data_IF_253858832701
#
_entry.id   IF_253858832701
#
_cell.length_a   1.000
_cell.length_b   1.000
_cell.length_c   1.000
_cell.angle_alpha   90.00
_cell.angle_beta   90.00
_cell.angle_gamma   90.00
#
_symmetry.space_group_name_H-M   'P 1'
#
loop_
_entity.id
_entity.type
_entity.pdbx_description
1 polymer ?
#
# COMPACT_ATOMS: atom_id res chain seq x y z
N UNK A 1 -70.38 -48.59 -37.83
CA UNK A 1 -70.20 -47.66 -36.60
C UNK A 1 -68.95 -47.89 -36.38
N UNK A 2 -68.17 -47.00 -37.00
CA UNK A 2 -66.44 -46.10 -36.13
C UNK A 2 -66.18 -45.18 -36.12
N UNK A 3 -65.87 -44.66 -35.26
CA UNK A 3 -65.59 -43.23 -34.71
C UNK A 3 -64.18 -43.18 -34.91
N UNK A 4 -63.56 -41.60 -35.92
CA UNK A 4 -62.35 -41.70 -36.75
C UNK A 4 -61.92 -40.45 -35.37
N UNK A 5 -60.61 -40.62 -34.69
CA UNK A 5 -60.36 -39.83 -33.56
C UNK A 5 -59.28 -38.54 -34.12
N UNK A 6 -59.50 -37.78 -34.54
CA UNK A 6 -58.87 -36.64 -35.05
C UNK A 6 -57.22 -36.40 -34.32
N UNK A 7 -56.51 -36.10 -34.59
CA UNK A 7 -55.25 -36.35 -33.53
C UNK A 7 -54.28 -34.76 -34.16
N UNK A 8 -54.47 -33.83 -33.39
CA UNK A 8 -54.05 -32.40 -33.52
C UNK A 8 -52.34 -32.57 -33.59
N UNK A 9 -51.63 -32.19 -34.33
CA UNK A 9 -49.93 -31.68 -33.75
C UNK A 9 -49.74 -30.71 -34.11
N UNK A 10 -49.65 -30.35 -32.25
CA UNK A 10 -48.99 -28.89 -32.27
C UNK A 10 -47.51 -28.87 -32.59
N UNK A 11 -47.12 -28.29 -33.71
CA UNK A 11 -45.58 -27.66 -33.88
C UNK A 11 -44.88 -26.70 -32.63
N UNK A 12 -43.95 -27.23 -32.45
CA UNK A 12 -42.93 -25.95 -31.60
C UNK A 12 -41.97 -25.61 -32.44
N UNK A 13 -42.18 -24.34 -32.56
CA UNK A 13 -40.92 -23.23 -33.43
C UNK A 13 -40.18 -23.10 -31.85
N UNK A 14 -39.28 -23.36 -32.35
CA UNK A 14 -37.95 -23.21 -31.37
C UNK A 14 -37.20 -21.82 -32.02
N UNK A 15 -37.53 -20.53 -31.69
CA UNK A 15 -37.04 -19.36 -31.93
C UNK A 15 -35.74 -19.79 -31.07
N UNK A 16 -34.27 -19.82 -31.79
CA UNK A 16 -33.47 -19.31 -32.02
C UNK A 16 -33.03 -17.88 -31.84
N UNK A 17 -32.84 -17.36 -30.14
CA UNK A 17 -32.36 -16.00 -29.67
C UNK A 17 -30.77 -15.99 -30.57
N UNK A 18 -30.29 -15.09 -31.59
CA UNK A 18 -29.08 -15.06 -32.16
C UNK A 18 -28.66 -13.90 -31.13
N UNK A 19 -27.92 -14.11 -29.68
CA UNK A 19 -27.24 -13.21 -29.42
C UNK A 19 -25.71 -12.59 -29.44
N UNK A 20 -25.82 -11.60 -30.09
CA UNK A 20 -24.27 -11.12 -30.78
C UNK A 20 -24.12 -10.99 -29.43
N UNK A 21 -22.51 -11.18 -29.40
CA UNK A 21 -21.76 -11.00 -28.55
C UNK A 21 -20.85 -9.38 -28.90
N UNK A 22 -21.40 -8.27 -28.59
CA UNK A 22 -20.77 -6.89 -29.23
C UNK A 22 -19.77 -7.29 -28.56
N UNK A 23 -18.23 -7.26 -29.00
CA UNK A 23 -16.49 -7.25 -28.33
C UNK A 23 -16.77 -5.78 -28.57
N UNK A 24 -16.77 -5.06 -27.33
CA UNK A 24 -16.24 -3.92 -27.38
C UNK A 24 -14.83 -3.85 -27.23
N UNK A 25 -14.22 -3.52 -28.60
CA UNK A 25 -12.83 -2.97 -28.90
C UNK A 25 -12.70 -1.92 -27.66
N UNK A 26 -11.83 -1.82 -26.64
CA UNK A 26 -11.37 -0.90 -26.10
C UNK A 26 -10.71 -0.43 -26.70
N UNK A 27 -10.75 0.97 -27.37
CA UNK A 27 -9.74 2.17 -27.90
C UNK A 27 -8.81 2.74 -26.90
N UNK A 28 -7.67 2.34 -27.06
CA UNK A 28 -6.24 3.00 -26.52
C UNK A 28 -6.46 4.45 -26.94
N UNK A 29 -6.50 4.99 -25.23
CA UNK A 29 -6.11 6.64 -24.95
C UNK A 29 -5.20 6.89 -25.19
N UNK A 30 -4.92 8.28 -26.06
CA UNK A 30 -3.29 8.49 -26.40
C UNK A 30 -2.85 8.95 -25.58
N UNK A 31 -2.95 9.32 -24.00
CA UNK A 31 -2.18 9.18 -23.01
C UNK A 31 -1.21 7.73 -22.53
N UNK A 32 -1.31 7.28 -23.07
CA UNK A 32 -0.74 5.65 -22.68
C UNK A 32 -1.12 5.46 -21.46
N UNK A 33 -2.14 5.34 -20.75
CA UNK A 33 -3.07 4.81 -19.85
C UNK A 33 -3.97 3.74 -20.09
N UNK A 34 -3.64 2.29 -19.35
CA UNK A 34 -3.73 0.91 -19.41
C UNK A 34 -5.40 1.30 -19.60
N UNK A 35 -6.33 0.33 -20.77
CA UNK A 35 -7.30 0.21 -20.63
C UNK A 35 -8.37 -0.22 -19.09
N UNK A 36 -8.82 0.89 -18.02
CA UNK A 36 -9.98 0.20 -17.23
C UNK A 36 -8.98 0.74 -16.36
N UNK A 37 -7.86 1.99 -15.82
CA UNK A 37 -7.38 3.09 -15.31
C UNK A 37 -8.23 4.07 -15.31
N UNK A 38 -9.95 4.74 -15.12
CA UNK A 38 -10.16 5.35 -14.48
C UNK A 38 -9.73 6.37 -13.59
N UNK A 39 -9.79 7.63 -13.57
CA UNK A 39 -9.59 8.59 -12.48
C UNK A 39 -9.47 8.03 -11.40
N UNK A 40 -8.42 7.10 -10.36
CA UNK A 40 -8.43 6.96 -9.43
C UNK A 40 -8.82 7.95 -8.12
N UNK A 41 -10.36 8.38 -7.83
CA UNK A 41 -10.33 9.56 -7.00
C UNK A 41 -10.62 9.15 -5.82
N UNK A 42 -9.42 9.39 -5.07
CA UNK A 42 -9.84 9.13 -3.65
C UNK A 42 -10.24 10.40 -2.74
N UNK A 43 -10.77 9.67 -1.79
CA UNK A 43 -11.49 10.77 -1.11
C UNK A 43 -11.76 11.93 -0.41
N UNK A 44 -10.32 11.64 -0.56
CA UNK A 44 -9.21 13.01 0.37
C UNK A 44 -9.70 14.62 -0.92
N UNK A 45 -9.77 15.43 -0.13
CA UNK A 45 -9.83 17.29 -1.15
C UNK A 45 -9.37 17.36 -2.56
N UNK A 46 -8.33 16.34 -2.54
CA UNK A 46 -7.91 16.57 -3.64
C UNK A 46 -8.01 14.84 -4.98
N UNK A 47 -8.52 15.65 -6.37
CA UNK A 47 -8.24 14.68 -6.93
C UNK A 47 -6.90 14.47 -7.60
N UNK A 48 -6.19 13.30 -7.73
CA UNK A 48 -4.82 12.60 -7.93
C UNK A 48 -4.93 12.05 -9.68
N UNK A 49 -3.10 12.06 -9.45
CA UNK A 49 -3.05 11.26 -10.82
C UNK A 49 -2.07 10.23 -10.22
N UNK A 50 -1.94 9.00 -10.84
CA UNK A 50 -0.52 8.24 -10.89
C UNK A 50 0.11 8.14 -12.43
N UNK A 51 1.06 8.31 -12.26
CA UNK A 51 2.34 8.81 -13.09
C UNK A 51 3.78 8.26 -12.54
N UNK A 52 4.24 8.25 -13.86
CA UNK A 52 5.96 7.95 -14.00
C UNK A 52 6.82 9.32 -14.65
N UNK A 53 8.04 9.03 -13.79
CA UNK A 53 9.29 10.59 -13.79
C UNK A 53 10.22 9.82 -14.66
N UNK A 54 10.40 10.58 -16.15
CA UNK A 54 11.92 9.75 -16.71
C UNK A 54 12.73 9.90 -16.38
N UNK A 55 12.89 10.94 -14.81
CA UNK A 55 14.35 11.55 -13.85
C UNK A 55 14.21 10.02 -12.45
N UNK A 56 12.75 9.24 -12.53
CA UNK A 56 13.02 8.18 -11.52
C UNK A 56 12.13 6.56 -12.22
N UNK A 57 12.62 6.12 -13.14
CA UNK A 57 11.81 5.49 -14.19
C UNK A 57 11.84 4.29 -13.56
N UNK A 58 12.19 3.57 -12.30
CA UNK A 58 11.62 2.85 -11.66
C UNK A 58 10.73 2.95 -10.44
N UNK A 59 9.84 3.99 -10.82
CA UNK A 59 9.44 4.66 -9.68
C UNK A 59 7.43 4.84 -10.34
N UNK A 60 6.64 4.66 -9.17
CA UNK A 60 4.99 5.12 -10.01
C UNK A 60 5.30 5.96 -8.71
N UNK A 61 4.70 7.08 -9.11
CA UNK A 61 4.45 8.49 -8.29
C UNK A 61 2.89 8.97 -8.37
N UNK A 62 2.16 8.79 -6.91
CA UNK A 62 0.36 9.38 -6.86
C UNK A 62 0.69 11.37 -6.07
N UNK A 63 0.09 11.64 -6.67
CA UNK A 63 0.05 13.30 -6.40
C UNK A 63 -1.44 14.10 -6.68
N UNK A 64 -1.31 15.38 -5.66
CA UNK A 64 -2.58 15.60 -6.31
C UNK A 64 -2.37 15.90 -7.97
N UNK A 65 -3.58 16.45 -8.85
CA UNK A 65 -3.38 16.40 -10.29
C UNK A 65 -2.98 17.89 -10.57
N UNK A 66 -3.85 18.74 -9.42
CA UNK A 66 -3.16 20.54 -9.90
C UNK A 66 -2.25 20.94 -8.70
N UNK A 67 -1.12 21.17 -8.67
CA UNK A 67 0.09 21.34 -7.76
C UNK A 67 -0.62 23.25 -7.28
N UNK A 68 -1.01 23.40 -8.20
CA UNK A 68 -1.62 24.82 -7.92
C UNK A 68 -2.93 25.05 -6.89
N UNK A 69 -3.44 23.78 -6.96
CA UNK A 69 -4.90 23.73 -5.56
C UNK A 69 -4.21 23.76 -4.22
N UNK A 70 -2.63 23.61 -4.20
CA UNK A 70 -2.35 23.73 -2.81
C UNK A 70 -2.30 24.86 -1.85
N UNK A 71 -2.18 25.78 -2.82
CA UNK A 71 -2.54 27.48 -2.34
C UNK A 71 -1.33 27.36 -1.35
N UNK A 72 -0.06 27.11 -1.83
CA UNK A 72 1.25 27.62 -0.93
C UNK A 72 1.41 26.52 0.12
N UNK A 73 0.76 25.28 0.28
CA UNK A 73 0.92 24.15 0.76
C UNK A 73 1.86 23.50 0.39
N UNK A 74 2.69 22.68 1.31
CA UNK A 74 4.00 21.76 0.45
C UNK A 74 3.08 20.45 0.76
N UNK A 75 3.62 19.45 -0.40
CA UNK A 75 3.43 18.10 0.00
C UNK A 75 4.46 17.45 0.80
N UNK A 76 3.99 16.38 2.52
CA UNK A 76 4.84 15.88 2.38
C UNK A 76 5.51 14.87 1.57
N UNK A 77 6.11 13.73 2.07
CA UNK A 77 6.97 12.63 1.37
C UNK A 77 6.29 11.60 1.63
N UNK A 78 5.81 10.66 0.78
CA UNK A 78 5.42 9.44 1.44
C UNK A 78 6.25 8.17 0.13
N UNK A 79 7.43 7.45 1.07
CA UNK A 79 8.06 6.35 -0.04
C UNK A 79 7.27 4.90 0.00
N UNK A 80 7.27 4.19 -0.50
CA UNK A 80 6.32 2.93 -0.26
C UNK A 80 7.01 1.74 -1.16
N UNK A 81 7.19 0.73 0.10
CA UNK A 81 7.79 -0.53 -0.77
C UNK A 81 6.05 -1.70 -0.23
N UNK A 82 6.42 -2.27 -1.65
CA UNK A 82 5.32 -3.61 -2.08
C UNK A 82 5.47 -4.89 -1.40
N UNK A 83 4.73 -5.50 -1.24
CA UNK A 83 4.62 -6.61 -1.01
C UNK A 83 4.74 -7.62 -1.87
N UNK A 84 5.45 -9.06 -1.94
CA UNK A 84 6.37 -9.59 -2.20
C UNK A 84 7.90 -9.17 -3.11
N UNK A 85 8.01 -7.92 -2.29
CA UNK A 85 9.14 -6.93 -3.14
C UNK A 85 8.87 -6.46 -4.52
N UNK A 86 7.65 -6.91 -5.30
CA UNK A 86 7.01 -6.42 -6.06
C UNK A 86 7.58 -5.13 -7.08
N UNK A 87 8.34 -5.30 -8.47
CA UNK A 87 8.13 -4.21 -8.95
C UNK A 87 6.74 -3.91 -10.00
N UNK A 88 6.42 -3.04 -9.20
CA UNK A 88 4.59 -2.89 -9.89
C UNK A 88 4.49 -1.65 -9.07
N UNK A 89 4.32 -0.36 -9.51
CA UNK A 89 4.59 0.81 -8.31
C UNK A 89 2.72 1.13 -8.03
N UNK A 90 2.10 0.42 -9.18
CA UNK A 90 0.29 0.27 -9.06
C UNK A 90 -0.11 -0.65 -8.53
N UNK A 91 0.43 -1.60 -7.57
CA UNK A 91 -0.58 -2.91 -6.96
C UNK A 91 -1.02 -2.42 -5.88
N UNK A 92 -0.96 -1.40 -5.17
CA UNK A 92 -1.54 -0.79 -4.14
C UNK A 92 -2.31 0.53 -4.08
N UNK A 93 -2.46 0.66 -5.50
CA UNK A 93 -3.12 2.02 -6.01
C UNK A 93 -4.61 1.97 -5.46
N UNK A 94 -5.39 1.41 -4.95
CA UNK A 94 -6.14 2.52 -4.29
C UNK A 94 -5.96 3.09 -3.26
N UNK A 95 -5.00 2.10 -2.28
CA UNK A 95 -4.66 2.65 -1.02
C UNK A 95 -3.60 3.79 -1.39
N UNK A 96 -2.66 3.81 -2.55
CA UNK A 96 -1.74 5.08 -2.47
C UNK A 96 -2.38 6.52 -3.21
N UNK A 97 -3.34 5.92 -3.72
CA UNK A 97 -4.04 6.99 -4.73
C UNK A 97 -5.12 7.55 -3.42
N UNK A 98 -5.51 6.91 -2.22
CA UNK A 98 -5.92 7.51 -0.95
C UNK A 98 -5.14 8.33 -0.16
N UNK A 99 -3.93 8.24 0.19
CA UNK A 99 -3.44 8.98 0.91
C UNK A 99 -2.71 9.88 0.21
N UNK A 100 -2.52 9.99 -1.30
CA UNK A 100 -1.96 11.28 -2.05
C UNK A 100 -3.40 11.93 -2.48
N UNK A 101 -4.76 11.68 -2.28
CA UNK A 101 -6.05 12.59 -2.18
C UNK A 101 -5.86 13.55 -0.91
N UNK A 102 -5.38 13.09 0.12
CA UNK A 102 -5.18 13.85 0.98
C UNK A 102 -4.01 15.10 1.47
N UNK A 103 -3.45 15.27 0.13
CA UNK A 103 -2.05 16.18 -0.46
C UNK A 103 -0.77 15.74 0.14
N UNK A 104 -0.79 14.65 -0.08
CA UNK A 104 1.15 13.81 -0.16
C UNK A 104 1.27 13.82 -1.58
N UNK A 105 2.81 13.62 -2.14
CA UNK A 105 3.36 13.03 -2.89
C UNK A 105 3.81 11.70 -2.02
N UNK A 106 3.26 10.49 -2.94
CA UNK A 106 3.35 9.38 -2.57
C UNK A 106 4.45 8.37 -3.77
N UNK A 107 5.62 7.93 -3.34
CA UNK A 107 6.34 7.73 -4.69
C UNK A 107 6.19 5.84 -4.59
N UNK A 108 5.82 5.00 -4.90
CA UNK A 108 6.19 3.31 -4.73
C UNK A 108 7.22 2.91 -5.45
N UNK A 109 7.46 2.04 -5.19
CA UNK A 109 8.35 0.84 -5.96
C UNK A 109 7.85 0.07 -7.02
N UNK A 110 8.34 0.58 -8.10
CA UNK A 110 8.35 -0.14 -9.47
C UNK A 110 7.25 0.39 -10.50
N UNK A 111 7.56 0.60 -11.91
CA UNK A 111 6.42 1.22 -12.53
C UNK A 111 5.17 0.85 -13.13
N UNK A 112 4.22 1.76 -13.71
CA UNK A 112 3.07 1.15 -13.79
C UNK A 112 3.05 0.33 -15.13
N UNK A 113 2.16 -0.89 -14.52
CA UNK A 113 2.40 -2.38 -14.89
C UNK A 113 1.07 -3.06 -15.23
N UNK A 114 0.79 -3.87 -16.06
CA UNK A 114 -0.38 -4.52 -16.26
C UNK A 114 -0.53 -5.50 -14.88
N UNK A 115 -1.74 -5.03 -14.60
CA UNK A 115 -2.40 -6.43 -13.52
C UNK A 115 -3.43 -6.91 -13.89
N UNK A 116 -3.50 -8.20 -13.33
CA UNK A 116 -4.19 -9.56 -13.64
C UNK A 116 -5.80 -8.68 -12.95
N UNK A 117 -6.93 -9.63 -13.53
CA UNK A 117 -8.22 -8.93 -13.23
C UNK A 117 -8.54 -9.15 -11.50
N UNK A 118 -7.81 -9.73 -10.97
CA UNK A 118 -7.65 -9.81 -9.42
C UNK A 118 -6.65 -8.75 -8.67
N UNK A 119 -5.99 -7.87 -9.22
CA UNK A 119 -5.29 -6.76 -9.19
C UNK A 119 -3.87 -6.81 -9.02
N UNK A 120 -2.95 -8.44 -9.21
CA UNK A 120 -1.54 -8.66 -8.62
C UNK A 120 -1.11 -8.69 -10.32
N UNK A 121 0.25 -7.75 -9.64
CA UNK A 121 1.10 -7.96 -10.92
C UNK A 121 1.04 -9.25 -11.66
N UNK A 122 1.56 -9.69 -12.36
CA UNK A 122 1.96 -10.69 -13.88
C UNK A 122 3.75 -10.73 -13.61
N UNK A 123 3.80 -12.02 -13.03
CA UNK A 123 5.38 -12.56 -12.07
C UNK A 123 5.09 -13.90 -11.59
N UNK A 124 6.40 -14.28 -11.16
CA UNK A 124 6.12 -15.33 -10.66
C UNK A 124 6.07 -15.24 -9.07
N UNK A 125 4.92 -16.36 -8.86
CA UNK A 125 3.95 -16.75 -8.12
C UNK A 125 5.06 -17.11 -6.57
N UNK A 126 4.63 -15.97 -5.48
CA UNK A 126 5.37 -16.50 -4.51
C UNK A 126 4.79 -17.60 -4.00
N UNK A 127 5.67 -19.19 -4.01
CA UNK A 127 4.78 -20.20 -3.67
C UNK A 127 4.12 -19.85 -2.12
N UNK A 128 2.84 -20.63 -2.03
CA UNK A 128 2.52 -20.91 -0.96
C UNK A 128 2.88 -20.90 0.38
N UNK A 129 2.86 -20.71 1.53
CA UNK A 129 3.61 -21.35 2.45
C UNK A 129 3.58 -22.69 2.81
N UNK A 130 4.50 -23.44 3.12
CA UNK A 130 3.53 -25.19 3.03
C UNK A 130 3.07 -25.07 4.94
N UNK A 131 1.68 -25.82 4.16
CA UNK A 131 1.04 -26.03 6.25
C UNK A 131 2.22 -26.46 7.07
N UNK A 132 2.01 -25.99 8.17
CA UNK A 132 2.13 -25.81 9.54
C UNK A 132 4.14 -25.34 9.64
N UNK A 133 4.71 -24.90 8.72
CA UNK A 133 5.56 -24.57 9.01
C UNK A 133 5.71 -23.14 9.44
N UNK A 134 6.56 -23.01 10.20
CA UNK A 134 6.65 -21.66 11.47
C UNK A 134 6.29 -20.47 11.03
N UNK A 135 5.40 -19.82 11.47
CA UNK A 135 5.49 -18.41 10.76
C UNK A 135 6.32 -17.25 10.66
N UNK A 136 7.39 -17.91 11.90
CA UNK A 136 8.44 -16.34 12.37
C UNK A 136 9.96 -16.77 11.24
N UNK A 137 9.54 -18.02 10.79
CA UNK A 137 10.38 -18.63 9.93
C UNK A 137 10.51 -17.93 8.25
N UNK A 138 11.61 -17.14 7.57
CA UNK A 138 11.29 -17.18 6.49
C UNK A 138 10.23 -18.15 5.16
N UNK A 139 9.60 -17.88 4.57
CA UNK A 139 8.87 -19.17 3.53
C UNK A 139 10.55 -19.81 2.87
N UNK A 140 10.79 -20.97 2.79
CA UNK A 140 11.87 -21.68 1.53
C UNK A 140 11.22 -21.01 0.46
N UNK A 141 12.56 -20.90 -0.64
CA UNK A 141 12.57 -20.99 -1.77
C UNK A 141 11.37 -19.59 -2.42
N UNK A 142 11.88 -18.25 -1.71
CA UNK A 142 11.16 -17.50 -1.80
C UNK A 142 12.23 -16.71 -3.40
N UNK A 143 11.64 -16.05 -4.36
CA UNK A 143 12.02 -16.03 -5.54
C UNK A 143 13.02 -14.46 -5.42
N UNK A 144 14.21 -14.20 -6.06
CA UNK A 144 15.00 -13.20 -5.23
C UNK A 144 13.97 -11.79 -5.48
N UNK A 145 13.94 -10.71 -4.50
CA UNK A 145 13.26 -9.46 -4.96
C UNK A 145 13.71 -8.66 -5.62
N UNK A 146 12.76 -8.61 -6.42
CA UNK A 146 12.21 -7.61 -7.65
C UNK A 146 12.31 -5.84 -7.55
N UNK A 147 12.64 -5.51 -6.43
CA UNK A 147 12.87 -4.64 -5.53
C UNK A 147 13.80 -4.23 -4.66
N UNK A 148 14.49 -3.74 -3.80
CA UNK A 148 15.50 -3.13 -3.19
C UNK A 148 15.67 -2.05 -2.46
N UNK A 149 15.75 -1.75 -1.04
CA UNK A 149 15.55 -0.86 -0.15
C UNK A 149 16.26 0.54 -0.43
N UNK A 150 17.10 0.35 -1.46
CA UNK A 150 18.05 1.46 -1.44
C UNK A 150 17.20 2.64 -2.93
N UNK A 151 15.97 2.02 -3.45
CA UNK A 151 15.13 2.52 -4.32
C UNK A 151 14.21 3.32 -3.64
N UNK A 152 14.02 3.10 -2.29
CA UNK A 152 13.58 4.16 -1.32
C UNK A 152 13.95 4.96 -0.88
N UNK A 153 15.77 5.05 -0.93
CA UNK A 153 16.51 6.16 -0.51
C UNK A 153 16.46 6.79 -2.15
N UNK A 154 16.95 6.12 -3.29
CA UNK A 154 16.45 6.76 -4.45
C UNK A 154 14.71 7.78 -4.47
N UNK A 155 13.84 7.37 -4.10
CA UNK A 155 12.59 7.97 -4.23
C UNK A 155 12.78 9.13 -3.55
N UNK A 156 13.73 9.19 -2.27
CA UNK A 156 14.09 10.45 -1.18
C UNK A 156 14.80 11.39 -1.85
N UNK A 157 15.63 11.00 -2.56
CA UNK A 157 16.69 11.61 -3.12
C UNK A 157 16.21 12.45 -4.00
N UNK A 158 15.81 11.54 -5.36
CA UNK A 158 14.73 12.25 -6.15
C UNK A 158 13.59 13.56 -6.02
N UNK A 159 13.11 13.34 -4.79
CA UNK A 159 11.85 14.39 -4.75
C UNK A 159 12.85 15.40 -4.12
N UNK A 160 13.48 15.36 -2.96
CA UNK A 160 14.13 16.76 -2.92
C UNK A 160 14.99 17.42 -3.62
N UNK A 161 15.76 16.40 -4.51
CA UNK A 161 16.10 17.61 -5.84
C UNK A 161 15.32 17.61 -6.70
N UNK A 162 14.73 17.20 -6.96
CA UNK A 162 13.13 17.73 -7.72
C UNK A 162 12.46 19.01 -6.87
N UNK A 163 12.62 18.81 -5.73
CA UNK A 163 11.94 20.44 -4.96
C UNK A 163 12.75 21.28 -4.75
N UNK A 164 13.90 20.85 -5.22
CA UNK A 164 15.35 22.37 -5.43
C UNK A 164 15.39 22.59 -6.70
N UNK A 165 15.18 22.40 -8.26
CA UNK A 165 15.24 22.51 -9.22
C UNK A 165 14.34 23.40 -9.64
N UNK A 166 15.19 24.76 -10.47
CA UNK A 166 14.31 25.57 -10.95
C UNK A 166 13.45 24.73 -11.89
N UNK A 167 12.31 24.96 -12.58
CA UNK A 167 11.54 24.58 -13.82
C UNK A 167 11.05 23.16 -13.27
N UNK A 168 11.39 22.73 -12.07
CA UNK A 168 10.48 21.58 -11.62
C UNK A 168 8.93 21.51 -11.80
N UNK A 169 8.04 21.13 -11.88
CA UNK A 169 6.86 21.08 -11.57
C UNK A 169 6.69 20.98 -10.32
N UNK A 170 7.80 20.49 -9.05
CA UNK A 170 7.74 20.39 -8.01
C UNK A 170 8.63 21.14 -7.50
N UNK A 171 9.18 22.13 -7.86
CA UNK A 171 9.98 22.92 -7.43
C UNK A 171 9.18 24.07 -6.28
N UNK A 172 9.88 23.91 -4.82
CA UNK A 172 9.56 24.33 -3.87
C UNK A 172 8.07 24.08 -3.36
N UNK A 173 7.47 22.81 -3.48
CA UNK A 173 6.28 22.41 -3.23
C UNK A 173 6.09 21.04 -2.28
N UNK A 174 7.15 20.68 -2.40
CA UNK A 174 7.80 19.46 -1.31
C UNK A 174 8.16 19.91 -0.18
N UNK A 175 7.74 19.48 1.06
CA UNK A 175 8.14 19.17 2.59
C UNK A 175 9.89 18.58 2.27
N UNK A 176 10.27 18.72 2.47
CA UNK A 176 11.78 17.76 2.35
C UNK A 176 12.21 17.56 3.68
N UNK A 177 11.61 18.00 5.17
CA UNK A 177 11.76 17.85 6.44
C UNK A 177 10.32 16.52 6.63
N UNK A 178 9.96 16.20 6.15
CA UNK A 178 8.55 15.76 6.59
C UNK A 178 8.85 14.68 5.59
N UNK A 179 9.07 13.78 5.75
CA UNK A 179 9.29 12.06 4.68
C UNK A 179 8.60 10.66 5.85
N UNK A 180 8.10 10.17 5.32
CA UNK A 180 7.66 8.88 5.89
C UNK A 180 8.00 8.05 4.79
N UNK A 181 8.16 6.43 5.62
CA UNK A 181 8.62 5.22 4.78
C UNK A 181 7.62 4.35 5.12
N UNK A 182 7.14 3.41 4.39
CA UNK A 182 5.84 2.93 4.60
C UNK A 182 5.86 1.65 3.69
N UNK A 183 5.31 0.60 3.80
CA UNK A 183 5.92 -0.84 3.17
C UNK A 183 5.14 -1.84 3.65
N UNK A 184 4.37 -2.71 2.63
CA UNK A 184 3.52 -4.17 3.26
C UNK A 184 4.56 -5.01 2.85
N UNK A 185 4.46 -6.38 3.96
CA UNK A 185 4.92 -7.65 3.94
C UNK A 185 6.18 -7.28 3.60
N UNK A 186 7.18 -7.79 2.44
CA UNK A 186 8.62 -7.57 1.69
C UNK A 186 8.76 -6.16 2.00
N UNK A 187 8.01 -5.27 1.48
CA UNK A 187 7.96 -4.13 1.51
C UNK A 187 8.07 -3.21 3.07
N UNK A 188 7.61 -3.77 3.86
CA UNK A 188 7.79 -3.38 4.80
C UNK A 188 9.00 -3.68 5.78
N UNK A 189 9.66 -4.57 5.29
CA UNK A 189 11.35 -5.06 5.71
C UNK A 189 11.67 -4.00 5.26
N UNK A 190 11.65 -3.75 3.76
CA UNK A 190 12.50 -2.41 3.29
C UNK A 190 12.42 -1.06 3.69
N UNK A 191 10.80 -1.03 4.19
CA UNK A 191 10.54 0.24 5.43
C UNK A 191 11.21 0.25 6.40
N UNK A 192 11.52 -1.22 7.10
CA UNK A 192 12.46 -0.81 8.56
C UNK A 192 13.58 -0.65 8.18
N UNK A 193 14.81 -0.95 7.15
CA UNK A 193 15.73 -0.91 6.84
C UNK A 193 16.01 0.43 6.87
N UNK A 194 14.86 1.33 6.09
CA UNK A 194 15.05 2.73 5.51
C UNK A 194 14.65 4.05 6.39
N UNK A 195 14.06 3.02 7.46
CA UNK A 195 13.74 3.85 8.54
C UNK A 195 14.68 4.16 9.59
N UNK A 196 15.98 4.15 9.91
CA UNK A 196 17.18 4.34 10.40
C UNK A 196 17.93 5.67 9.28
N UNK A 197 17.46 5.70 8.26
CA UNK A 197 17.80 7.43 7.50
C UNK A 197 17.19 8.62 8.57
N UNK A 198 18.48 9.54 8.66
CA UNK A 198 18.19 10.44 9.67
C UNK A 198 16.50 11.36 9.34
N UNK A 199 16.30 11.42 7.84
CA UNK A 199 15.28 11.60 6.95
C UNK A 199 14.37 11.63 7.25
N UNK A 200 13.85 10.68 7.86
CA UNK A 200 12.70 9.77 8.54
C UNK A 200 12.13 10.06 9.10
N UNK A 201 11.08 10.91 8.79
CA UNK A 201 10.06 11.34 10.65
C UNK A 201 9.28 10.38 11.12
N UNK A 202 8.84 9.52 10.03
CA UNK A 202 7.81 8.88 10.59
C UNK A 202 8.28 7.22 10.26
N UNK A 203 7.70 5.75 10.75
CA UNK A 203 7.84 5.05 9.31
C UNK A 203 6.29 4.07 9.63
N UNK A 204 5.87 3.60 8.75
CA UNK A 204 4.23 2.51 8.85
C UNK A 204 4.84 1.23 8.33
N UNK A 205 4.91 -0.14 9.40
CA UNK A 205 5.05 -0.84 9.00
C UNK A 205 3.63 -1.57 8.87
N UNK A 206 3.15 -2.86 7.30
CA UNK A 206 2.23 -2.81 6.99
C UNK A 206 1.95 -4.36 7.09
N UNK A 207 1.06 -5.52 7.36
CA UNK A 207 1.28 -6.62 7.50
C UNK A 207 2.64 -7.34 7.26
N UNK A 208 3.86 -6.82 8.63
CA UNK A 208 4.44 -7.39 8.22
C UNK A 208 5.88 -7.41 9.58
N UNK A 209 6.76 -7.54 9.36
CA UNK A 209 7.72 -7.47 10.61
C UNK A 209 9.03 -8.46 10.33
N UNK A 210 10.42 -8.19 11.27
CA UNK A 210 11.40 -8.80 10.64
C UNK A 210 11.74 -10.39 11.75
N UNK A 211 12.29 -10.95 10.57
CA UNK A 211 12.22 -12.26 11.72
C UNK A 211 13.45 -12.93 12.75
N UNK A 212 13.32 -13.56 13.50
CA UNK A 212 13.84 -13.57 14.47
C UNK A 212 15.54 -13.82 14.22
N UNK A 213 15.64 -14.41 12.96
CA UNK A 213 17.25 -14.94 12.31
C UNK A 213 17.61 -14.04 11.46
N UNK A 214 18.90 -13.61 11.35
CA UNK A 214 19.10 -12.44 10.32
C UNK A 214 19.11 -13.33 8.49
N UNK A 215 17.86 -12.53 8.29
CA UNK A 215 17.26 -12.91 6.63
C UNK A 215 17.28 -11.98 5.40
N UNK A 216 17.52 -12.31 4.67
CA UNK A 216 17.86 -11.14 3.15
C UNK A 216 16.57 -11.85 2.63
N UNK A 217 15.69 -11.18 2.84
CA UNK A 217 14.22 -11.24 1.93
C UNK A 217 14.16 -10.00 1.08
N UNK A 218 14.76 -8.65 1.15
CA UNK A 218 13.99 -7.08 0.44
C UNK A 218 14.62 -6.55 -0.23
N UNK A 219 15.85 -7.59 -0.85
CA UNK A 219 16.78 -6.74 -1.31
C UNK A 219 17.90 -5.72 -1.24
N UNK A 220 17.65 -5.72 -0.29
CA UNK A 220 18.78 -4.93 1.12
C UNK A 220 19.54 -5.55 1.67
N UNK A 221 20.26 -5.40 2.53
CA UNK A 221 20.79 -6.06 3.72
C UNK A 221 20.27 -7.05 4.32
N UNK A 222 20.79 -7.83 5.06
CA UNK A 222 20.18 -9.59 5.63
C UNK A 222 19.61 -8.68 7.30
N UNK A 223 18.33 -8.49 7.26
CA UNK A 223 17.59 -7.80 8.56
C UNK A 223 17.52 -9.07 9.72
N UNK A 224 17.61 -8.32 10.80
CA UNK A 224 17.52 -9.52 12.11
C UNK A 224 16.53 -7.64 13.23
N UNK A 225 16.17 -8.63 14.11
CA UNK A 225 15.22 -8.22 15.52
C UNK A 225 16.05 -7.19 15.81
N UNK A 226 17.50 -6.85 15.60
CA UNK A 226 18.72 -6.49 16.49
C UNK A 226 18.54 -4.81 15.46
N UNK A 227 18.55 -5.21 14.39
CA UNK A 227 17.94 -4.14 13.56
C UNK A 227 16.91 -2.97 14.20
N UNK A 228 15.60 -3.15 15.01
CA UNK A 228 15.08 -2.26 15.42
C UNK A 228 15.85 -1.32 15.98
N UNK A 229 16.84 -2.06 16.77
CA UNK A 229 17.45 -0.79 17.47
C UNK A 229 18.03 0.80 16.80
N UNK A 230 17.44 0.63 15.42
CA UNK A 230 18.31 1.97 14.64
C UNK A 230 16.61 2.76 14.31
N UNK A 231 15.82 2.12 15.04
CA UNK A 231 14.62 3.35 15.18
C UNK A 231 15.03 4.37 15.54
N UNK A 232 14.48 5.32 15.44
CA UNK A 232 15.01 6.36 15.84
C UNK A 232 13.54 7.73 15.67
N UNK A 233 12.58 7.35 14.91
CA UNK A 233 10.98 8.13 15.09
C UNK A 233 9.87 7.33 15.34
N UNK A 234 8.77 7.72 15.95
CA UNK A 234 7.17 7.22 15.71
C UNK A 234 7.55 6.59 15.13
N UNK A 235 6.46 4.56 15.17
CA UNK A 235 6.52 3.75 13.77
C UNK A 235 5.20 3.59 14.49
N UNK A 236 4.23 3.21 13.30
CA UNK A 236 2.94 2.50 13.38
C UNK A 236 3.09 0.78 12.97
N UNK A 237 2.85 -0.07 14.02
CA UNK A 237 2.79 -1.75 12.74
C UNK A 237 1.28 -1.97 13.17
N UNK A 238 1.22 -1.89 11.60
CA UNK A 238 -0.84 -2.43 11.05
C UNK A 238 -0.48 -3.67 10.42
N UNK A 239 -1.60 -4.65 11.10
CA UNK A 239 -1.72 -6.00 10.08
C UNK A 239 -3.27 -6.29 9.62
N UNK A 240 -3.30 -7.20 9.52
CA UNK A 240 -4.45 -8.01 9.72
C UNK A 240 -4.25 -8.80 11.42
N UNK A 241 -5.13 -10.07 11.77
CA UNK A 241 -5.53 -10.61 12.91
C UNK A 241 -4.04 -12.10 12.96
N UNK A 242 -4.34 -12.82 14.03
CA UNK A 242 -3.60 -14.27 13.91
C UNK A 242 -3.61 -15.07 12.80
N UNK A 243 -4.33 -15.12 11.65
CA UNK A 243 -4.13 -15.20 10.50
C UNK A 243 -3.60 -14.60 9.31
N UNK A 244 -2.89 -13.47 9.80
CA UNK A 244 -1.83 -12.77 8.90
C UNK A 244 -0.55 -13.54 9.35
N UNK A 245 0.17 -14.14 8.29
CA UNK A 245 1.17 -14.69 8.40
C UNK A 245 2.39 -13.28 9.25
N UNK A 246 2.62 -12.52 8.83
CA UNK A 246 3.38 -11.17 9.54
C UNK A 246 2.99 -11.04 11.02
N UNK A 247 1.72 -11.48 11.40
CA UNK A 247 1.08 -11.14 12.93
C UNK A 247 2.49 -11.74 14.06
N UNK A 248 2.64 -12.54 13.71
CA UNK A 248 4.09 -12.83 15.07
C UNK A 248 4.87 -12.24 15.17
N UNK A 249 5.46 -12.17 13.77
CA UNK A 249 6.72 -11.08 13.74
C UNK A 249 6.37 -9.59 14.03
N UNK A 250 5.40 -9.33 13.78
CA UNK A 250 4.94 -7.73 14.30
C UNK A 250 4.82 -7.84 15.84
N UNK A 251 3.94 -8.55 16.25
CA UNK A 251 4.10 -8.66 17.88
C UNK A 251 5.35 -8.45 18.58
N UNK A 252 6.51 -9.50 18.01
CA UNK A 252 7.53 -9.86 18.59
C UNK A 252 8.68 -8.24 18.24
N UNK A 253 8.16 -7.79 16.98
CA UNK A 253 8.80 -6.57 16.86
C UNK A 253 8.24 -5.35 17.80
N UNK A 254 7.18 -5.39 17.59
CA UNK A 254 6.16 -4.63 18.82
C UNK A 254 7.08 -4.63 20.35
N UNK A 255 7.45 -5.89 20.92
CA UNK A 255 7.94 -6.10 22.24
C UNK A 255 9.16 -5.64 22.32
N UNK A 256 10.10 -6.05 21.27
CA UNK A 256 11.48 -5.46 21.44
C UNK A 256 11.77 -3.88 21.13
N UNK A 257 10.88 -3.18 20.13
CA UNK A 257 10.75 -1.50 20.05
C UNK A 257 10.78 -0.86 22.00
N UNK A 258 11.78 -0.01 22.19
CA UNK A 258 11.65 0.42 23.61
C UNK A 258 12.01 1.74 23.23
N UNK A 259 12.83 2.14 22.24
CA UNK A 259 12.98 3.45 21.97
C UNK A 259 12.63 4.71 22.10
N UNK A 260 11.42 4.34 20.78
CA UNK A 260 10.63 5.46 20.26
C UNK A 260 9.27 4.97 19.92
N UNK A 261 8.24 6.21 20.33
CA UNK A 261 7.04 6.03 20.25
C UNK A 261 6.26 4.58 19.21
N UNK A 262 5.71 3.87 20.07
CA UNK A 262 5.48 2.57 19.02
C UNK A 262 3.91 2.73 18.94
N UNK A 263 3.22 2.50 17.87
CA UNK A 263 1.78 1.85 18.27
C UNK A 263 1.69 0.63 17.42
N UNK A 264 1.04 -0.11 18.15
CA UNK A 264 0.14 -1.69 17.01
C UNK A 264 -0.85 -1.45 16.80
N UNK A 265 -1.50 -1.94 15.95
CA UNK A 265 -3.06 -2.10 15.47
C UNK A 265 -3.12 -3.00 14.54
N UNK A 266 -4.67 -3.93 14.96
CA UNK A 266 -4.54 -5.10 13.67
C UNK A 266 -6.06 -5.09 13.81
N UNK A 267 -6.26 -5.47 12.66
CA UNK A 267 -8.35 -5.03 12.39
C UNK A 267 -8.46 -6.69 12.18
N UNK A 268 -9.38 -7.15 12.80
CA UNK A 268 -9.85 -8.44 13.30
C UNK A 268 -10.93 -9.19 11.91
N UNK A 269 -10.80 -10.52 11.53
CA UNK A 269 -10.63 -10.73 10.30
C UNK A 269 -10.07 -10.57 9.50
N UNK A 270 -9.36 -9.62 9.24
CA UNK A 270 -8.15 -9.13 7.82
C UNK A 270 -6.95 -10.33 7.94
N UNK A 271 -6.96 -10.51 7.06
CA UNK A 271 -5.60 -11.48 6.27
C UNK A 271 -4.32 -10.40 6.23
N UNK A 272 -3.40 -11.62 5.74
CA UNK A 272 -2.13 -10.42 5.22
C UNK A 272 -2.16 -9.43 3.85
N UNK A 273 -3.42 -9.78 3.31
CA UNK A 273 -4.01 -9.03 2.20
C UNK A 273 -4.24 -7.75 2.63
N UNK A 274 -4.23 -7.33 3.54
CA UNK A 274 -5.27 -6.33 4.06
C UNK A 274 -6.38 -5.66 3.60
N UNK A 275 -7.03 -4.47 3.64
CA UNK A 275 -7.98 -3.67 2.98
C UNK A 275 -7.70 -2.75 1.58
N UNK A 276 -6.27 -2.80 1.23
CA UNK A 276 -5.67 -2.26 0.28
C UNK A 276 -6.19 -1.87 -1.14
N UNK A 277 -6.77 -3.08 -1.21
CA UNK A 277 -7.94 -2.83 -2.35
C UNK A 277 -9.25 -2.90 -2.65
N UNK A 278 -9.70 -2.79 -1.71
CA UNK A 278 -11.01 -2.43 -1.09
C UNK A 278 -11.48 -0.65 -1.88
N UNK A 279 -12.20 -0.32 -2.05
CA UNK A 279 -12.42 1.03 -2.57
C UNK A 279 -11.69 1.87 -1.60
N UNK A 280 -11.17 2.64 -2.23
CA UNK A 280 -10.03 3.91 -1.39
C UNK A 280 -9.16 3.36 -0.58
N UNK A 281 -8.89 2.02 -0.69
CA UNK A 281 -7.87 1.09 0.23
C UNK A 281 -8.19 0.94 1.67
N UNK A 282 -9.53 0.89 1.79
CA UNK A 282 -10.47 0.19 2.94
C UNK A 282 -9.89 0.85 4.12
N UNK A 283 -10.31 0.12 5.58
CA UNK A 283 -9.39 0.95 6.90
C UNK A 283 -8.59 1.30 6.92
N UNK A 284 -7.42 0.75 6.58
CA UNK A 284 -6.26 0.28 6.17
C UNK A 284 -5.73 2.12 5.66
N UNK A 285 -6.45 2.64 5.42
CA UNK A 285 -6.43 3.85 4.54
C UNK A 285 -6.67 5.08 5.63
N UNK A 286 -7.49 4.89 5.95
CA UNK A 286 -8.08 5.98 6.74
C UNK A 286 -6.80 6.26 8.67
N UNK A 287 -6.23 4.58 8.66
CA UNK A 287 -5.62 4.82 9.51
C UNK A 287 -4.26 5.34 9.15
N UNK A 288 -3.96 5.01 7.54
CA UNK A 288 -2.53 5.50 6.71
C UNK A 288 -2.87 6.97 7.14
N UNK A 289 -3.79 7.84 6.82
CA UNK A 289 -4.16 9.28 6.87
C UNK A 289 -4.14 10.15 7.87
N UNK A 290 -4.96 9.39 8.88
CA UNK A 290 -4.19 10.02 10.23
C UNK A 290 -3.47 10.38 10.54
N UNK A 291 -2.40 8.82 10.82
CA UNK A 291 -1.29 8.65 11.20
C UNK A 291 0.09 9.92 10.59
N UNK A 292 -0.90 9.79 8.83
CA UNK A 292 0.55 10.94 8.36
C UNK A 292 0.06 12.22 8.70
N UNK A 293 -1.35 12.37 9.05
CA UNK A 293 -1.60 13.89 9.65
C UNK A 293 -1.23 14.53 10.59
N UNK A 294 -1.12 13.75 11.97
CA UNK A 294 -0.84 13.79 12.15
C UNK A 294 1.25 14.18 12.91
N UNK A 295 1.91 12.80 12.13
CA UNK A 295 3.38 12.75 11.98
C UNK A 295 3.51 13.32 11.60
N UNK A 296 3.37 14.14 10.48
CA UNK A 296 3.81 14.96 9.05
C UNK A 296 3.24 16.51 8.92
N UNK A 297 1.87 16.51 9.74
CA UNK A 297 1.15 17.69 9.08
C UNK A 297 0.57 18.38 10.74
N UNK A 298 1.83 18.07 11.79
CA UNK A 298 0.97 17.68 13.38
C UNK A 298 -0.57 18.04 13.40
N UNK A 299 -2.15 17.55 13.07
CA UNK A 299 -2.72 17.32 12.69
C UNK A 299 -3.30 16.85 14.61
N UNK A 300 -3.37 17.50 15.22
CA UNK A 300 -3.75 17.46 16.63
C UNK A 300 -5.40 16.62 16.63
N UNK A 301 -5.91 17.05 15.63
CA UNK A 301 -7.52 16.17 15.60
C UNK A 301 -7.19 14.73 15.27
N UNK A 302 -6.19 14.63 14.37
CA UNK A 302 -5.95 13.47 13.41
C UNK A 302 -5.04 12.37 14.48
N UNK A 303 -4.43 12.92 15.60
CA UNK A 303 -3.83 12.39 16.62
C UNK A 303 -4.61 11.35 18.09
N UNK A 304 -6.04 11.96 17.96
CA UNK A 304 -7.06 11.55 18.67
C UNK A 304 -7.44 9.76 18.35
N UNK A 305 -7.63 9.67 17.03
CA UNK A 305 -7.13 7.91 16.33
C UNK A 305 -6.01 7.33 17.16
N UNK A 306 -5.35 7.28 17.91
CA UNK A 306 -3.73 6.76 17.90
C UNK A 306 -3.87 7.18 19.78
N UNK A 307 -4.42 8.51 20.48
CA UNK A 307 -3.63 9.04 21.37
C UNK A 307 -4.80 8.86 22.60
N UNK A 308 -4.27 8.23 23.48
CA UNK A 308 -5.54 8.26 25.18
C UNK A 308 -6.05 6.85 25.02
N UNK A 309 -6.83 6.58 26.35
CA UNK A 309 -7.25 5.28 26.84
C UNK A 309 -8.92 4.98 26.07
N UNK A 310 -9.04 6.38 25.57
CA UNK A 310 -10.13 5.96 24.43
C UNK A 310 -10.20 6.66 23.34
N UNK A 311 -9.03 6.33 22.40
CA UNK A 311 -8.49 6.59 20.87
C UNK A 311 -9.37 6.00 20.55
N UNK A 312 -10.05 6.79 18.86
CA UNK A 312 -10.90 6.08 18.31
C UNK A 312 -10.43 4.92 17.92
N UNK A 313 -9.37 3.76 17.18
CA UNK A 313 -9.40 2.80 17.37
C UNK A 313 -9.32 1.45 18.26
N UNK A 314 -9.21 2.71 19.53
CA UNK A 314 -9.08 2.01 21.38
C UNK A 314 -10.62 1.61 21.54
N UNK A 315 -11.74 2.16 20.91
CA UNK A 315 -12.89 2.23 21.27
C UNK A 315 -13.24 1.05 19.79
N UNK A 316 -12.96 1.40 19.04
CA UNK A 316 -13.41 0.76 17.97
C UNK A 316 -13.50 -0.96 18.24
N UNK A 317 -14.41 -1.79 18.21
CA UNK A 317 -14.51 -3.47 18.29
C UNK A 317 -13.91 -4.15 17.29
N UNK A 318 -13.58 -3.62 15.81
CA UNK A 318 -12.82 -4.51 15.21
C UNK A 318 -11.24 -4.24 15.43
N UNK A 319 -11.06 -3.59 15.82
CA UNK A 319 -9.54 -2.85 16.59
C UNK A 319 -8.87 -3.84 17.50
N UNK A 320 -7.76 -4.46 17.65
CA UNK A 320 -7.25 -4.27 19.04
C UNK A 320 -5.92 -3.58 19.09
N UNK A 321 -5.40 -3.08 19.68
CA UNK A 321 -4.78 -2.30 20.27
C UNK A 321 -3.81 -1.74 21.11
N UNK A 322 -2.24 -1.93 20.87
CA UNK A 322 -0.94 -2.04 21.92
C UNK A 322 -0.74 -0.57 21.75
N UNK A 323 0.40 -0.32 22.53
CA UNK A 323 0.98 1.08 22.18
C UNK A 323 1.85 1.63 23.38
N UNK A 324 3.17 2.02 23.28
CA UNK A 324 3.52 2.44 23.90
C UNK A 324 4.66 3.92 23.28
N UNK A 325 4.66 4.80 24.67
CA UNK A 325 5.33 6.09 24.94
C UNK A 325 4.25 6.84 23.25
N UNK A 326 3.03 6.56 23.50
CA UNK A 326 1.82 7.24 23.01
C UNK A 326 0.24 7.64 23.88
N UNK A 327 0.97 8.82 24.23
CA UNK A 327 -0.64 9.06 25.27
C UNK A 327 -1.54 10.34 24.59
#
# INVERSE_FOLDING_TARGET
>A
MKTISSRTVVGLLCLFGFWMVQTVSAAQEPDGRSPGAGPMVGSGPYKTIMEMDPGLPGHTIYRPDDLSALNGTSLPIVVWGNGACANAGNFFAPFLTEISSYGYLVIALGPIVQLNAAGFPQGPAVPPRPQGSDPTQPPPNLPPSATHSVQLIEAINWAIAENQRAGSKYYQRLDSKKIAVMGQSCGGVQAIEVAADPRITTAMIWNSGLFPKPTEMAGGKSMSKDDLKSLHTPVAYISGDAQDIAFANADDDFERIASVPIFRGYERGVTHGGTYRQPDGGEFSGVAVAWLDWQLKGNQRASLMFKGATCGLCVNPRWVIRKKKID
#
